data_IF_295769624477
#
_entry.id   IF_295769624477
#
_cell.length_a   1.000
_cell.length_b   1.000
_cell.length_c   1.000
_cell.angle_alpha   90.00
_cell.angle_beta   90.00
_cell.angle_gamma   90.00
#
_symmetry.space_group_name_H-M   'P 1'
#
loop_
_entity.id
_entity.type
_entity.pdbx_description
1 polymer ?
#
# COMPACT_ATOMS: atom_id res chain seq x y z
N UNK A 1 -21.90 21.59 -16.29
CA UNK A 1 -20.86 21.47 -14.53
C UNK A 1 -21.81 22.14 -13.42
N UNK A 2 -22.31 21.45 -12.78
CA UNK A 2 -23.52 21.99 -12.15
C UNK A 2 -23.30 22.45 -10.89
N UNK A 3 -23.82 23.38 -10.62
CA UNK A 3 -23.66 24.15 -9.23
C UNK A 3 -23.60 23.79 -7.99
N UNK A 4 -24.29 22.75 -7.84
CA UNK A 4 -24.14 21.63 -6.92
C UNK A 4 -22.96 20.92 -6.27
N UNK A 5 -22.32 20.75 -7.72
CA UNK A 5 -21.38 20.08 -7.43
C UNK A 5 -19.81 21.18 -6.62
N UNK A 6 -19.89 21.79 -7.47
CA UNK A 6 -19.22 23.02 -6.81
C UNK A 6 -19.35 23.21 -5.02
N UNK A 7 -20.95 23.53 -5.04
CA UNK A 7 -20.95 23.52 -3.34
C UNK A 7 -21.10 22.66 -2.33
N UNK A 8 -20.81 21.47 -2.86
CA UNK A 8 -20.60 20.14 -2.34
C UNK A 8 -18.88 19.83 -2.34
N UNK A 9 -18.63 20.34 -3.38
CA UNK A 9 -16.94 20.52 -3.11
C UNK A 9 -16.80 21.42 -2.04
N UNK A 10 -17.21 22.63 -2.05
CA UNK A 10 -17.14 23.66 -1.56
C UNK A 10 -16.71 23.44 0.41
N UNK A 11 -17.66 22.76 0.40
CA UNK A 11 -18.18 22.54 1.19
C UNK A 11 -17.04 21.22 2.43
N UNK A 12 -16.63 19.87 1.45
CA UNK A 12 -16.01 19.13 1.60
C UNK A 12 -14.17 19.47 1.72
N UNK A 13 -13.96 21.23 1.11
CA UNK A 13 -12.58 21.51 1.33
C UNK A 13 -12.57 22.39 2.69
N UNK A 14 -13.97 23.03 3.22
CA UNK A 14 -14.43 23.35 4.45
C UNK A 14 -14.14 22.49 5.90
N UNK A 15 -15.08 21.08 5.74
CA UNK A 15 -14.56 20.31 6.49
C UNK A 15 -13.43 19.80 6.73
N UNK A 16 -12.35 20.06 5.72
CA UNK A 16 -10.87 19.23 5.53
C UNK A 16 -10.43 20.46 6.12
N UNK A 17 -10.33 21.63 5.89
CA UNK A 17 -9.86 22.94 6.50
C UNK A 17 -9.92 23.24 8.05
N UNK A 18 -11.33 23.04 8.37
CA UNK A 18 -11.55 23.11 10.12
C UNK A 18 -10.57 21.79 11.13
N UNK A 19 -10.70 20.68 10.02
CA UNK A 19 -10.24 19.40 10.58
C UNK A 19 -8.39 19.70 10.46
N UNK A 20 -8.14 20.12 9.11
CA UNK A 20 -6.79 20.54 9.48
C UNK A 20 -5.81 21.83 10.11
N UNK A 21 -7.01 23.00 10.74
CA UNK A 21 -6.98 23.57 11.86
C UNK A 21 -6.79 22.92 13.13
N UNK A 22 -7.83 22.50 13.60
CA UNK A 22 -7.65 21.32 14.35
C UNK A 22 -6.68 20.50 14.72
N UNK A 23 -6.47 19.64 13.74
CA UNK A 23 -4.56 19.13 13.63
C UNK A 23 -3.72 20.29 13.77
N UNK A 24 -3.32 21.24 13.14
CA UNK A 24 -2.56 22.20 13.24
C UNK A 24 -2.22 23.02 14.83
N UNK A 25 -3.17 22.80 15.65
CA UNK A 25 -3.47 23.52 17.09
C UNK A 25 -3.17 22.14 17.67
N UNK A 26 -3.58 21.09 17.24
CA UNK A 26 -2.68 19.45 18.36
C UNK A 26 -1.51 19.88 17.77
N UNK A 27 -0.92 19.77 16.89
CA UNK A 27 0.75 19.62 16.88
C UNK A 27 1.43 21.16 17.27
N UNK A 28 0.86 22.18 16.97
CA UNK A 28 1.32 22.99 17.86
C UNK A 28 1.31 23.13 19.30
N UNK A 29 0.43 22.37 19.79
CA UNK A 29 0.47 21.83 22.06
C UNK A 29 1.05 20.55 22.15
N UNK A 30 1.27 20.33 21.04
CA UNK A 30 3.05 19.44 21.24
C UNK A 30 4.12 19.53 20.51
N UNK A 31 4.59 20.37 20.78
CA UNK A 31 6.22 20.88 19.87
C UNK A 31 6.90 20.08 19.43
N UNK A 32 6.16 19.32 18.14
CA UNK A 32 6.85 18.46 16.75
C UNK A 32 7.62 19.28 16.03
N UNK A 33 8.51 19.09 16.37
CA UNK A 33 9.76 19.78 15.16
C UNK A 33 9.41 19.96 13.39
N UNK A 34 8.69 19.24 13.30
CA UNK A 34 8.17 19.24 11.64
C UNK A 34 6.87 20.24 11.27
N UNK A 35 6.29 20.58 12.49
CA UNK A 35 5.40 22.03 12.34
C UNK A 35 6.06 22.96 11.98
N UNK A 36 7.13 23.45 12.19
CA UNK A 36 7.78 24.38 11.59
C UNK A 36 8.66 24.72 10.50
N UNK A 37 8.81 23.48 9.77
CA UNK A 37 9.17 23.62 8.65
C UNK A 37 7.71 23.51 7.39
N UNK A 38 6.20 23.02 7.77
CA UNK A 38 5.17 23.50 7.15
C UNK A 38 4.67 25.09 7.37
N UNK A 39 4.43 25.62 8.58
CA UNK A 39 3.90 26.85 8.79
C UNK A 39 3.95 27.54 7.74
N UNK A 40 5.42 27.78 7.23
CA UNK A 40 5.83 28.74 5.39
C UNK A 40 4.75 28.16 4.60
N UNK A 41 4.76 27.30 4.57
CA UNK A 41 4.11 26.91 3.55
C UNK A 41 2.41 26.72 2.81
N UNK A 42 2.13 25.98 4.44
CA UNK A 42 0.59 26.26 3.94
C UNK A 42 -0.05 27.82 4.40
N UNK A 43 0.17 28.36 5.09
CA UNK A 43 -0.10 30.12 5.15
C UNK A 43 0.08 30.79 3.75
N UNK A 44 1.09 30.55 3.31
CA UNK A 44 1.37 30.95 1.90
C UNK A 44 0.45 30.80 0.83
N UNK A 45 -0.36 29.45 0.81
CA UNK A 45 -0.62 28.82 -0.19
C UNK A 45 -2.09 29.24 -0.12
N UNK A 46 -2.79 29.21 1.14
CA UNK A 46 -4.29 29.33 1.59
C UNK A 46 -5.18 30.49 0.89
N UNK A 47 -4.21 31.50 0.41
CA UNK A 47 -4.57 32.53 -0.26
C UNK A 47 -4.89 32.75 -1.87
N UNK A 48 -4.18 31.94 -2.78
CA UNK A 48 -3.74 31.82 -4.04
C UNK A 48 -5.03 30.78 -5.33
N UNK A 49 -5.83 31.56 -5.73
CA UNK A 49 -6.57 30.31 -6.78
C UNK A 49 -5.80 28.79 -6.78
N UNK A 50 -6.34 28.14 -6.04
CA UNK A 50 -6.00 26.58 -5.68
C UNK A 50 -6.37 25.69 -6.81
N UNK A 51 -5.23 25.43 -8.06
CA UNK A 51 -5.36 24.11 -8.58
C UNK A 51 -5.57 23.30 -8.11
N UNK A 52 -6.92 22.65 -8.34
CA UNK A 52 -6.98 21.06 -7.32
C UNK A 52 -6.44 20.26 -7.02
N UNK A 53 -5.14 19.90 -8.51
CA UNK A 53 -4.16 18.95 -8.34
C UNK A 53 -3.40 18.83 -7.00
N UNK A 54 -3.02 20.54 -7.09
CA UNK A 54 -2.06 20.91 -6.20
C UNK A 54 -2.50 20.98 -4.67
N UNK A 55 -4.06 21.22 -4.74
CA UNK A 55 -4.44 20.52 -3.35
C UNK A 55 -4.89 19.28 -2.74
N UNK A 56 -5.04 18.52 -3.84
CA UNK A 56 -5.19 16.90 -3.26
C UNK A 56 -4.07 16.41 -2.85
N UNK A 57 -2.70 16.79 -4.09
CA UNK A 57 -1.45 16.23 -3.42
C UNK A 57 -0.83 16.90 -1.96
N UNK A 58 -1.15 18.33 -1.88
CA UNK A 58 -1.10 18.62 -0.58
C UNK A 58 -1.54 17.96 1.03
N UNK A 59 -3.01 17.51 0.68
CA UNK A 59 -3.68 17.50 1.43
C UNK A 59 -3.23 15.59 1.86
N UNK A 60 -2.74 14.84 0.32
CA UNK A 60 -1.99 13.37 0.26
C UNK A 60 -1.25 13.36 1.34
N UNK A 61 0.09 14.73 1.05
CA UNK A 61 0.88 14.54 1.83
C UNK A 61 1.15 14.69 3.41
N UNK A 62 -0.03 15.32 3.57
CA UNK A 62 -0.50 15.11 5.31
C UNK A 62 -1.22 14.37 5.75
N UNK A 63 -1.90 13.79 4.96
CA UNK A 63 -2.37 11.89 5.36
C UNK A 63 -1.44 11.14 5.18
N UNK A 64 0.04 11.02 4.49
CA UNK A 64 0.90 10.51 4.52
C UNK A 64 1.82 10.70 6.01
N UNK A 65 2.15 11.82 6.32
CA UNK A 65 3.19 12.40 7.12
C UNK A 65 2.11 11.79 8.45
N UNK A 66 1.04 12.09 8.89
CA UNK A 66 0.21 11.59 9.80
C UNK A 66 0.03 10.03 10.53
N UNK A 67 0.40 9.38 8.51
CA UNK A 67 -0.02 7.77 8.64
C UNK A 67 1.60 7.27 9.29
N UNK A 68 2.70 7.86 8.87
CA UNK A 68 4.25 7.73 9.51
C UNK A 68 4.00 8.28 11.17
N UNK A 69 3.93 9.08 11.22
CA UNK A 69 3.42 9.46 12.71
C UNK A 69 3.33 8.52 13.79
N UNK A 70 2.00 7.92 13.37
CA UNK A 70 0.93 7.04 13.69
C UNK A 70 2.21 5.43 13.80
N UNK A 71 2.86 5.31 13.07
CA UNK A 71 3.26 3.97 12.77
C UNK A 71 4.87 4.28 13.58
N UNK A 72 5.40 5.07 13.46
CA UNK A 72 6.95 5.60 14.16
C UNK A 72 6.74 5.86 16.03
N UNK A 73 5.13 6.10 15.92
CA UNK A 73 4.56 6.48 17.52
C UNK A 73 5.14 5.15 17.98
N UNK A 74 3.88 3.96 16.99
CA UNK A 74 3.85 2.79 17.61
C UNK A 74 4.53 1.59 17.86
N UNK A 75 5.87 2.55 16.73
CA UNK A 75 6.97 1.27 17.11
C UNK A 75 7.90 2.15 18.04
N UNK A 76 7.88 3.29 18.62
CA UNK A 76 8.90 4.00 19.38
C UNK A 76 9.98 4.14 18.30
N UNK A 77 9.90 4.30 17.28
CA UNK A 77 10.91 4.62 16.26
C UNK A 77 10.79 6.13 16.54
N UNK A 78 12.34 7.21 16.48
CA UNK A 78 12.84 8.44 16.38
C UNK A 78 12.36 9.00 14.72
N UNK A 79 11.42 9.97 14.99
CA UNK A 79 11.03 10.55 13.11
C UNK A 79 12.13 11.00 12.99
N UNK A 80 13.47 10.98 12.88
CA UNK A 80 14.74 11.03 12.27
C UNK A 80 14.89 9.72 11.55
N UNK A 81 14.30 8.73 12.16
CA UNK A 81 14.76 7.29 11.53
C UNK A 81 15.01 7.53 10.02
N UNK A 82 13.97 7.71 9.36
CA UNK A 82 13.49 8.21 8.03
C UNK A 82 15.08 8.89 7.14
N UNK A 83 15.67 9.25 7.72
CA UNK A 83 17.22 9.83 7.33
C UNK A 83 18.01 9.09 7.18
N UNK A 84 18.20 7.68 7.87
CA UNK A 84 19.02 6.48 7.85
C UNK A 84 18.75 5.83 6.30
N UNK A 85 17.52 6.07 5.77
CA UNK A 85 17.12 5.28 4.11
C UNK A 85 17.86 5.95 3.22
N UNK A 86 18.27 5.17 2.07
CA UNK A 86 18.61 5.80 0.77
C UNK A 86 17.99 6.50 0.29
N UNK A 87 18.58 7.92 0.05
CA UNK A 87 17.48 9.06 -0.62
C UNK A 87 17.04 8.56 -1.86
N UNK A 88 17.28 7.96 -2.73
CA UNK A 88 16.88 7.27 -4.22
C UNK A 88 15.24 6.69 -3.70
N UNK A 89 15.60 5.91 -2.61
CA UNK A 89 14.26 5.33 -2.46
C UNK A 89 13.16 6.12 -1.43
N UNK A 90 13.92 6.66 -0.53
CA UNK A 90 12.80 8.02 0.42
C UNK A 90 12.20 8.64 -0.90
N UNK A 91 12.99 9.79 -1.07
CA UNK A 91 12.56 10.43 -3.16
C UNK A 91 11.18 9.85 -3.79
N UNK A 92 11.50 9.02 -3.89
CA UNK A 92 10.90 8.07 -5.11
C UNK A 92 9.17 7.45 -4.25
N UNK A 93 9.21 7.19 -2.99
CA UNK A 93 8.76 6.36 -2.12
C UNK A 93 7.62 7.39 -2.00
N UNK A 94 8.06 8.40 -0.99
CA UNK A 94 7.40 9.62 -0.63
C UNK A 94 6.58 10.78 -1.54
N UNK A 95 7.18 10.62 -3.01
CA UNK A 95 6.78 11.41 -4.30
C UNK A 95 5.74 10.21 -4.78
N UNK A 96 5.82 9.45 -4.77
CA UNK A 96 4.34 8.15 -5.06
C UNK A 96 3.49 8.31 -4.66
N UNK A 97 3.71 7.79 -3.12
CA UNK A 97 3.11 7.92 -1.73
C UNK A 97 2.24 8.77 -1.92
N UNK A 98 2.73 10.64 -1.78
CA UNK A 98 1.79 11.68 -2.18
C UNK A 98 0.86 11.77 -3.21
N UNK A 99 0.93 10.74 -4.25
CA UNK A 99 -0.07 10.81 -5.48
C UNK A 99 -1.16 9.83 -4.95
N UNK A 100 -0.64 9.27 -3.94
CA UNK A 100 -2.04 8.02 -3.89
C UNK A 100 -3.50 8.59 -3.37
N UNK A 101 -4.69 8.14 -3.88
CA UNK A 101 -6.16 8.67 -3.42
C UNK A 101 -6.64 7.97 -2.72
N UNK A 102 -6.15 6.53 -2.31
CA UNK A 102 -7.12 5.40 -1.85
C UNK A 102 -5.69 5.11 -0.92
N UNK A 103 -6.86 5.09 0.38
CA UNK A 103 -6.23 4.95 2.22
C UNK A 103 -5.77 3.69 1.95
N UNK A 104 -5.91 2.47 1.03
CA UNK A 104 -5.73 1.13 1.36
C UNK A 104 -3.93 1.15 0.62
N UNK A 105 -3.66 1.86 -0.05
CA UNK A 105 -2.63 1.97 -1.05
C UNK A 105 -1.49 2.61 -0.29
N UNK A 106 -1.89 3.77 0.38
CA UNK A 106 -1.03 4.81 1.30
C UNK A 106 -1.09 3.96 2.79
N UNK A 107 -1.23 2.88 3.38
CA UNK A 107 -0.91 2.33 4.10
C UNK A 107 0.58 1.26 3.56
N UNK A 108 0.30 0.49 2.65
CA UNK A 108 1.23 -0.36 2.23
C UNK A 108 2.36 0.72 1.97
N UNK A 109 2.55 1.57 1.13
CA UNK A 109 3.33 2.65 1.45
C UNK A 109 4.29 2.98 2.79
N UNK A 110 3.03 3.36 3.77
CA UNK A 110 3.59 3.61 5.22
C UNK A 110 4.80 2.28 5.38
N UNK A 111 3.87 1.03 5.34
CA UNK A 111 4.70 -0.18 6.20
C UNK A 111 5.73 -0.42 5.03
N UNK A 112 5.93 -0.13 3.68
CA UNK A 112 7.33 -0.20 3.01
C UNK A 112 8.03 0.96 3.86
N UNK A 113 7.92 2.04 4.00
CA UNK A 113 8.76 2.89 4.24
C UNK A 113 9.61 2.18 5.60
N UNK A 114 8.35 2.05 6.72
CA UNK A 114 8.99 2.10 8.08
C UNK A 114 9.75 0.26 8.09
N UNK A 115 9.17 -0.50 7.53
CA UNK A 115 9.88 -1.55 7.62
C UNK A 115 11.18 -1.60 7.05
N UNK A 116 11.24 -0.69 5.92
CA UNK A 116 12.76 -0.68 5.62
C UNK A 116 13.49 -0.31 6.59
N UNK A 117 13.02 0.72 7.72
CA UNK A 117 14.10 1.12 8.53
C UNK A 117 14.45 0.60 9.66
N UNK A 118 13.60 -0.92 9.75
CA UNK A 118 13.90 -1.41 10.64
C UNK A 118 14.08 -2.90 10.43
N UNK A 119 13.43 -3.92 9.47
CA UNK A 119 13.27 -5.18 9.19
C UNK A 119 13.40 -5.29 7.92
N UNK A 120 13.67 -4.76 6.83
CA UNK A 120 13.69 -4.87 5.56
C UNK A 120 14.74 -3.97 4.75
N UNK A 121 15.61 -4.35 3.75
CA UNK A 121 16.52 -3.76 2.85
C UNK A 121 15.51 -2.76 1.67
N UNK A 122 15.71 -1.47 1.70
CA UNK A 122 15.44 -0.43 1.09
C UNK A 122 15.62 -0.97 -0.57
N UNK A 123 14.46 -1.07 -1.12
CA UNK A 123 14.76 -1.30 -2.48
C UNK A 123 13.67 -0.62 -3.63
N UNK A 124 13.82 0.13 -4.44
CA UNK A 124 13.77 1.34 -5.54
C UNK A 124 12.58 0.20 -6.42
N UNK A 125 12.92 -1.21 -6.66
CA UNK A 125 12.20 -2.06 -7.25
C UNK A 125 10.66 -2.21 -6.41
N UNK A 126 10.27 -2.36 -5.33
CA UNK A 126 9.48 -2.40 -4.31
C UNK A 126 8.32 -0.62 -4.62
N UNK A 127 9.01 -0.10 -4.52
CA UNK A 127 8.73 1.44 -4.95
C UNK A 127 7.97 1.06 -6.62
N UNK A 128 8.59 0.58 -7.45
CA UNK A 128 8.05 0.81 -8.74
C UNK A 128 7.12 -0.49 -9.07
N UNK A 129 6.78 -1.13 -8.18
CA UNK A 129 6.09 -2.26 -8.00
C UNK A 129 4.69 -1.81 -7.19
N UNK A 130 4.73 -1.53 -6.20
CA UNK A 130 3.47 -0.62 -5.77
C UNK A 130 3.26 1.00 -6.22
N UNK A 131 3.64 1.51 -7.29
CA UNK A 131 3.24 2.58 -8.08
C UNK A 131 2.53 2.13 -9.43
N UNK A 132 2.71 0.84 -9.51
CA UNK A 132 1.54 0.17 -10.88
C UNK A 132 0.52 -0.52 -9.83
N UNK A 133 0.34 -0.72 -9.02
CA UNK A 133 -0.65 -1.39 -8.07
C UNK A 133 -1.84 -0.64 -8.12
N UNK A 134 -2.94 -1.18 -8.48
CA UNK A 134 -4.66 -1.04 -8.04
C UNK A 134 -5.28 -1.36 -6.59
N UNK A 135 -6.05 -0.94 -6.35
CA UNK A 135 -6.75 -1.76 -5.10
C UNK A 135 -6.85 -2.80 -5.05
N UNK A 136 -7.14 -3.27 -6.12
CA UNK A 136 -7.56 -5.17 -6.42
C UNK A 136 -6.73 -5.69 -6.20
N UNK A 137 -5.44 -5.23 -7.05
CA UNK A 137 -4.41 -5.76 -7.57
C UNK A 137 -3.44 -5.83 -5.95
N UNK A 138 -3.40 -4.61 -5.17
CA UNK A 138 -2.65 -4.97 -3.86
C UNK A 138 -3.92 -6.03 -2.81
N UNK A 139 -4.81 -5.77 -2.47
CA UNK A 139 -5.95 -6.44 -2.09
C UNK A 139 -5.60 -8.41 -2.32
N UNK A 140 -5.83 -8.76 -4.12
CA UNK A 140 -5.50 -9.85 -4.50
C UNK A 140 -4.07 -10.51 -4.23
N UNK A 141 -3.25 -9.39 -4.16
CA UNK A 141 -1.48 -9.86 -3.64
C UNK A 141 -1.85 -10.22 -2.50
N UNK A 142 -2.03 -9.47 -1.41
CA UNK A 142 -1.99 -9.68 -0.08
C UNK A 142 -2.81 -10.91 0.47
N UNK A 143 -4.01 -11.31 -0.35
CA UNK A 143 -4.47 -12.71 -0.25
C UNK A 143 -3.90 -13.91 -0.78
N UNK A 144 -3.00 -13.65 -1.44
CA UNK A 144 -2.16 -15.12 -1.75
C UNK A 144 -1.47 -15.21 -0.87
N UNK A 145 -0.64 -13.88 -0.59
CA UNK A 145 0.67 -13.88 0.44
C UNK A 145 0.20 -14.14 2.04
N UNK A 146 -1.09 -14.14 2.49
CA UNK A 146 -1.81 -14.12 3.76
C UNK A 146 -1.66 -15.64 4.25
N UNK A 147 -1.24 -16.24 3.36
CA UNK A 147 -0.98 -18.22 3.99
C UNK A 147 0.64 -18.30 3.48
N UNK A 148 0.70 -19.34 4.09
CA UNK A 148 2.27 -20.25 3.90
C UNK A 148 2.00 -21.35 4.49
N UNK A 149 2.92 -22.03 3.68
CA UNK A 149 2.90 -23.43 3.18
C UNK A 149 3.21 -24.04 4.55
N UNK A 150 3.35 -25.27 5.06
CA UNK A 150 4.48 -26.47 5.93
C UNK A 150 6.02 -25.86 5.62
N UNK A 151 6.51 -25.21 6.67
CA UNK A 151 7.90 -25.20 6.97
C UNK A 151 8.08 -23.85 6.20
N UNK A 152 7.28 -22.84 5.60
CA UNK A 152 7.26 -21.70 5.24
C UNK A 152 7.08 -21.64 3.48
N UNK A 153 7.10 -22.95 3.06
CA UNK A 153 7.47 -23.12 1.75
C UNK A 153 6.21 -22.72 0.89
N UNK A 154 6.46 -22.10 -0.68
CA UNK A 154 6.01 -21.48 -1.50
C UNK A 154 4.47 -22.51 -1.75
N UNK A 155 3.42 -22.00 -1.51
CA UNK A 155 1.74 -22.20 -2.18
C UNK A 155 1.57 -22.00 -3.10
N UNK A 156 0.51 -22.89 -3.84
CA UNK A 156 -0.28 -22.92 -5.49
C UNK A 156 -1.44 -22.52 -4.34
N UNK A 157 -2.05 -21.26 -4.95
CA UNK A 157 -3.26 -21.07 -4.44
C UNK A 157 -4.66 -20.98 -5.53
N UNK A 158 -5.49 -21.35 -5.42
CA UNK A 158 -6.81 -21.27 -6.15
C UNK A 158 -7.41 -19.82 -6.36
N UNK A 159 -7.29 -19.81 -7.61
CA UNK A 159 -7.95 -18.06 -7.84
C UNK A 159 -9.39 -17.87 -7.94
N UNK A 160 -9.99 -18.41 -7.89
CA UNK A 160 -11.77 -17.86 -8.25
C UNK A 160 -12.26 -17.76 -7.13
N UNK A 161 -11.57 -17.40 -5.97
CA UNK A 161 -12.18 -16.72 -4.42
C UNK A 161 -11.87 -15.82 -4.52
N UNK A 162 -10.55 -15.19 -4.79
CA UNK A 162 -10.05 -14.05 -4.86
C UNK A 162 -10.75 -12.93 -5.29
N UNK A 163 -10.44 -11.96 -3.96
CA UNK A 163 -9.95 -11.93 -2.97
C UNK A 163 -10.19 -11.98 -2.00
N UNK A 164 -11.33 -12.67 -1.66
CA UNK A 164 -12.22 -12.54 -0.49
C UNK A 164 -12.03 -14.18 0.01
N UNK A 165 -12.36 -15.14 -0.59
CA UNK A 165 -11.33 -16.64 -0.36
C UNK A 165 -10.04 -17.09 -0.95
N UNK A 166 -9.61 -17.47 0.18
CA UNK A 166 -8.11 -17.89 -0.38
C UNK A 166 -7.85 -19.33 -0.08
N UNK A 167 -7.45 -20.20 -1.03
CA UNK A 167 -7.76 -21.81 -0.94
C UNK A 167 -6.60 -22.29 -1.12
N UNK A 168 -5.66 -23.14 -0.56
CA UNK A 168 -4.38 -23.64 -1.24
C UNK A 168 -4.69 -24.91 -1.68
N UNK A 169 -4.14 -25.39 -2.73
CA UNK A 169 -3.96 -26.63 -3.70
C UNK A 169 -3.92 -28.19 -2.74
N UNK A 170 -3.62 -27.49 -1.46
CA UNK A 170 -2.84 -29.22 -0.37
C UNK A 170 -4.13 -29.51 -0.11
N UNK A 171 -5.59 -28.89 -0.24
CA UNK A 171 -6.50 -29.04 0.95
C UNK A 171 -7.80 -29.49 0.77
N UNK A 172 -7.97 -29.54 -1.01
CA UNK A 172 -9.02 -29.59 -2.30
C UNK A 172 -8.81 -30.82 -2.83
N UNK A 173 -9.62 -32.04 -2.97
CA UNK A 173 -9.83 -33.08 -4.02
C UNK A 173 -10.79 -32.38 -4.56
N UNK A 174 -10.57 -32.06 -6.37
CA UNK A 174 -11.36 -31.74 -7.43
C UNK A 174 -12.58 -31.20 -7.14
N UNK A 175 -12.04 -29.69 -6.77
CA UNK A 175 -13.17 -28.52 -7.41
C UNK A 175 -12.96 -28.80 -8.82
N UNK A 176 -14.10 -28.03 -9.26
CA UNK A 176 -14.87 -27.71 -11.22
C UNK A 176 -14.02 -26.54 -10.84
N UNK A 177 -13.00 -26.45 -12.08
CA UNK A 177 -12.44 -25.61 -12.70
C UNK A 177 -13.38 -24.23 -13.22
N UNK A 178 -13.35 -23.22 -12.06
CA UNK A 178 -14.33 -21.94 -12.51
C UNK A 178 -13.03 -21.53 -12.55
N UNK A 179 -13.28 -20.14 -14.01
CA UNK A 179 -12.43 -18.87 -13.67
C UNK A 179 -12.85 -18.10 -12.99
N UNK A 180 -11.98 -17.14 -11.92
CA UNK A 180 -12.25 -16.28 -11.44
C UNK A 180 -12.87 -14.96 -12.55
N UNK A 181 -13.49 -13.56 -11.80
CA UNK A 181 -14.24 -12.70 -12.82
C UNK A 181 -12.79 -12.01 -13.52
N UNK A 182 -13.50 -11.48 -14.89
CA UNK A 182 -12.32 -10.86 -15.89
C UNK A 182 -11.32 -10.16 -14.94
N UNK A 183 -12.09 -9.31 -13.93
CA UNK A 183 -10.80 -7.98 -13.39
C UNK A 183 -10.21 -8.67 -12.21
N UNK A 184 -10.32 -10.22 -11.89
CA UNK A 184 -9.60 -10.67 -11.00
C UNK A 184 -8.55 -11.17 -12.29
N UNK A 185 -8.89 -11.98 -13.26
CA UNK A 185 -8.20 -12.32 -14.17
C UNK A 185 -7.03 -11.50 -14.69
N UNK A 186 -7.28 -9.91 -15.00
CA UNK A 186 -6.76 -8.73 -15.49
C UNK A 186 -5.90 -8.19 -14.32
N UNK A 187 -6.30 -8.31 -12.87
CA UNK A 187 -5.68 -8.40 -11.56
C UNK A 187 -4.63 -8.84 -11.72
N UNK A 188 -4.38 -10.16 -11.40
CA UNK A 188 -3.45 -11.32 -11.47
C UNK A 188 -2.35 -11.58 -12.84
N UNK A 189 -2.98 -11.20 -14.02
CA UNK A 189 -1.70 -10.49 -15.34
C UNK A 189 -1.08 -9.77 -14.63
N UNK A 190 -1.39 -8.51 -14.00
CA UNK A 190 -0.76 -7.37 -14.04
C UNK A 190 -0.15 -8.07 -12.74
N UNK A 191 -0.15 -8.98 -11.49
CA UNK A 191 0.54 -9.24 -10.60
C UNK A 191 1.71 -10.57 -11.26
N UNK A 192 1.46 -10.86 -12.53
CA UNK A 192 2.51 -11.59 -12.90
C UNK A 192 3.29 -11.02 -13.98
N UNK A 193 2.88 -10.01 -14.51
CA UNK A 193 3.86 -9.05 -15.38
C UNK A 193 4.57 -7.95 -14.24
N UNK A 194 4.36 -8.22 -13.17
CA UNK A 194 5.22 -6.94 -11.98
C UNK A 194 5.71 -8.20 -11.23
N UNK A 195 5.42 -9.66 -11.85
CA UNK A 195 6.89 -10.52 -11.26
C UNK A 195 6.43 -11.35 -9.88
N UNK A 196 5.35 -10.90 -8.98
CA UNK A 196 5.07 -10.93 -7.80
C UNK A 196 4.22 -12.12 -7.61
N UNK A 197 3.73 -12.77 -8.51
CA UNK A 197 2.76 -13.96 -8.96
C UNK A 197 3.30 -14.26 -10.16
N UNK A 198 3.25 -16.19 -9.84
CA UNK A 198 3.44 -16.61 -11.79
C UNK A 198 2.47 -17.53 -11.82
N UNK A 199 1.81 -18.36 -13.07
CA UNK A 199 0.85 -19.21 -13.59
C UNK A 199 1.88 -19.86 -14.15
N UNK A 200 1.08 -21.02 -14.47
CA UNK A 200 1.43 -22.36 -15.20
C UNK A 200 1.19 -22.03 -16.63
N UNK A 201 1.69 -22.52 -17.96
CA UNK A 201 1.08 -22.58 -19.03
C UNK A 201 0.17 -23.59 -19.52
N UNK A 202 -0.61 -23.23 -20.27
CA UNK A 202 -1.49 -24.63 -20.48
C UNK A 202 -0.58 -25.18 -21.53
N UNK A 203 -0.86 -26.68 -21.79
CA UNK A 203 -0.37 -27.15 -23.06
C UNK A 203 -0.30 -26.80 -24.32
N UNK A 204 -1.58 -26.18 -24.43
CA UNK A 204 -1.84 -25.11 -25.74
C UNK A 204 -1.08 -24.01 -25.73
N UNK A 205 -0.60 -23.79 -24.99
CA UNK A 205 0.32 -22.03 -24.54
C UNK A 205 -0.82 -21.11 -24.39
N UNK A 206 -2.09 -21.05 -24.18
CA UNK A 206 -2.75 -20.25 -23.53
C UNK A 206 -2.67 -19.80 -21.84
N UNK A 207 -2.86 -18.68 -21.52
CA UNK A 207 -2.28 -18.31 -20.07
C UNK A 207 -3.64 -19.26 -18.86
N UNK A 208 -3.18 -19.91 -17.80
CA UNK A 208 -3.75 -20.56 -17.15
C UNK A 208 -3.83 -19.56 -15.77
N UNK A 209 -4.58 -19.32 -15.48
CA UNK A 209 -5.27 -18.13 -14.36
C UNK A 209 -5.94 -18.89 -13.38
N UNK A 210 -6.12 -20.38 -13.14
CA UNK A 210 -6.94 -21.23 -12.57
C UNK A 210 -6.35 -21.20 -10.78
N UNK A 211 -4.45 -20.91 -11.29
CA UNK A 211 -4.25 -20.83 -9.89
C UNK A 211 -2.79 -20.14 -9.86
N UNK A 212 -2.93 -19.60 -8.93
CA UNK A 212 -1.72 -18.55 -8.65
C UNK A 212 -0.06 -18.98 -7.58
N UNK A 213 1.06 -18.98 -8.06
CA UNK A 213 1.65 -19.13 -7.65
C UNK A 213 2.87 -18.34 -6.71
N UNK A 214 3.10 -18.08 -5.81
CA UNK A 214 3.77 -17.44 -5.03
C UNK A 214 5.43 -17.22 -5.89
N UNK A 215 6.22 -16.02 -5.86
CA UNK A 215 7.27 -16.07 -6.06
C UNK A 215 8.49 -15.71 -4.90
N UNK A 216 9.54 -15.51 -4.83
CA UNK A 216 10.77 -14.89 -4.11
C UNK A 216 10.64 -13.59 -4.15
N UNK A 217 10.28 -12.83 -5.26
CA UNK A 217 10.07 -11.46 -5.07
C UNK A 217 9.07 -10.84 -4.51
N UNK A 218 7.64 -11.62 -4.83
CA UNK A 218 6.48 -11.17 -3.94
C UNK A 218 6.33 -11.21 -2.71
N UNK A 219 6.72 -12.72 -1.81
CA UNK A 219 7.31 -12.53 -0.76
C UNK A 219 7.85 -11.72 -0.32
N UNK A 220 9.23 -11.09 -0.58
CA UNK A 220 9.93 -10.05 -0.25
C UNK A 220 9.18 -8.81 -0.01
N UNK A 221 8.51 -8.57 -0.92
CA UNK A 221 7.80 -7.26 -0.96
C UNK A 221 6.45 -7.19 -0.01
N UNK A 222 5.91 -8.61 0.24
CA UNK A 222 4.83 -8.73 1.22
C UNK A 222 5.11 -8.58 2.58
N UNK A 223 6.36 -8.80 3.17
CA UNK A 223 7.10 -8.80 4.20
C UNK A 223 7.65 -7.42 4.34
N UNK A 224 7.77 -6.69 3.25
CA UNK A 224 8.14 -5.12 3.35
C UNK A 224 6.45 -4.60 3.46
N UNK A 225 5.72 -4.85 3.41
CA UNK A 225 4.16 -3.88 3.10
C UNK A 225 3.74 -4.89 4.30
N UNK A 226 3.81 -5.65 4.75
CA UNK A 226 2.93 -6.02 6.37
C UNK A 226 3.19 -5.73 7.42
N UNK A 227 2.24 -5.76 8.54
CA UNK A 227 2.40 -4.97 9.17
C UNK A 227 3.33 -6.24 10.29
N UNK A 228 3.80 -6.29 12.04
CA UNK A 228 4.39 -7.47 12.29
C UNK A 228 3.36 -8.15 12.61
N UNK A 229 1.76 -8.38 13.08
CA UNK A 229 1.26 -9.31 13.22
C UNK A 229 0.75 -9.87 11.65
N UNK A 230 0.57 -9.01 10.02
CA UNK A 230 0.63 -10.45 9.65
C UNK A 230 1.76 -10.84 8.99
N UNK A 231 3.07 -10.31 9.12
CA UNK A 231 3.53 -11.14 9.49
C UNK A 231 3.98 -12.43 10.33
N UNK A 232 3.44 -12.55 11.15
CA UNK A 232 3.18 -13.46 12.74
C UNK A 232 2.49 -14.43 11.63
N UNK A 233 1.32 -14.21 11.28
CA UNK A 233 0.56 -15.56 11.24
C UNK A 233 1.43 -15.95 9.66
N UNK A 234 1.91 -15.33 8.56
CA UNK A 234 2.61 -16.04 7.93
C UNK A 234 4.10 -16.91 8.09
N UNK A 235 4.48 -17.00 9.11
CA UNK A 235 5.72 -17.39 9.55
C UNK A 235 4.93 -18.95 10.46
N UNK A 236 5.90 -20.25 9.87
CA UNK A 236 5.90 -21.39 10.61
C UNK A 236 6.23 -21.41 11.83
N UNK A 237 5.33 -21.57 13.11
CA UNK A 237 5.89 -21.28 14.19
C UNK A 237 6.87 -22.02 14.61
N UNK A 238 8.45 -21.48 14.94
CA UNK A 238 9.14 -22.06 15.15
C UNK A 238 9.23 -22.28 17.03
N UNK A 239 9.02 -23.47 16.92
CA UNK A 239 8.81 -24.52 18.41
C UNK A 239 10.27 -25.05 18.21
#
# INVERSE_FOLDING_TARGET
MDEKSFEESAKAVQEVAKTANTLLESAQKTGSYIGKHLEGVLEQWLGKHVDNLKAERTLNRLRLNKKLEEEFNARKLPHTAIEKLPLNFVGEAVTQASLQTDDSLLDLWVQLMVNSIDSVEPRVSFVSILKEMTPLDARIFKSIYSISGPDGKFLQIYTKGLPDVVVSTSEEKEREFMLPSENVVESLAILERLGVVAFGTSWAGAEAFDRANQTTLGKRLYNAISSADERAIGQPGIG
#
